data_IF_394426949858
#
_entry.id   IF_394426949858
#
_cell.length_a   1.000
_cell.length_b   1.000
_cell.length_c   1.000
_cell.angle_alpha   90.00
_cell.angle_beta   90.00
_cell.angle_gamma   90.00
#
_symmetry.space_group_name_H-M   'P 1'
#
loop_
_entity.id
_entity.type
_entity.pdbx_description
1 polymer ?
#
# COMPACT_ATOMS: atom_id res chain seq x y z
N UNK A 1 -33.17 -1.02 24.62
CA UNK A 1 -32.76 -0.25 24.66
C UNK A 1 -30.61 -0.56 24.87
N UNK A 2 -30.63 -1.73 25.91
CA UNK A 2 -29.28 -1.96 25.71
C UNK A 2 -28.39 -2.90 25.28
N UNK A 3 -29.05 -3.91 24.19
CA UNK A 3 -28.25 -4.76 23.11
C UNK A 3 -28.32 -3.90 22.27
N UNK A 4 -28.49 -2.81 21.41
CA UNK A 4 -28.20 -2.09 20.19
C UNK A 4 -27.35 -1.09 21.24
N UNK A 5 -26.96 -0.88 22.13
CA UNK A 5 -25.73 -0.14 22.80
C UNK A 5 -24.63 -0.66 22.82
N UNK A 6 -24.61 -2.16 23.28
CA UNK A 6 -23.83 -2.83 23.47
C UNK A 6 -23.23 -3.44 21.80
N UNK A 7 -24.03 -3.64 20.76
CA UNK A 7 -23.34 -3.74 19.21
C UNK A 7 -22.73 -3.06 18.51
N UNK A 8 -23.44 -1.24 19.01
CA UNK A 8 -22.42 -0.16 18.55
C UNK A 8 -21.13 0.03 19.12
N UNK A 9 -20.87 -0.84 20.54
CA UNK A 9 -19.69 -0.54 21.52
C UNK A 9 -19.04 -1.69 20.70
N UNK A 10 -19.26 -2.50 20.66
CA UNK A 10 -18.33 -3.56 20.14
C UNK A 10 -18.10 -3.18 18.74
N UNK A 11 -18.75 -2.92 17.53
CA UNK A 11 -18.62 -2.26 16.42
C UNK A 11 -17.32 -1.06 16.52
N UNK A 12 -17.74 -0.23 17.40
CA UNK A 12 -16.67 0.95 17.70
C UNK A 12 -14.84 0.09 18.11
N UNK A 13 -15.02 -0.16 18.94
CA UNK A 13 -13.94 -1.01 19.51
C UNK A 13 -13.11 -1.99 18.65
N UNK A 14 -14.19 -2.73 17.70
CA UNK A 14 -13.73 -3.17 16.30
C UNK A 14 -12.85 -2.34 15.38
N UNK A 15 -13.53 -1.43 15.11
CA UNK A 15 -13.08 0.11 14.05
C UNK A 15 -11.91 0.54 14.95
N UNK A 16 -11.47 0.67 15.94
CA UNK A 16 -10.26 1.23 16.97
C UNK A 16 -9.26 0.51 17.03
N UNK A 17 -9.63 -1.09 17.00
CA UNK A 17 -8.68 -1.94 16.77
C UNK A 17 -7.93 -2.23 15.29
N UNK A 18 -8.76 -1.88 14.69
CA UNK A 18 -8.79 -2.26 13.07
C UNK A 18 -7.74 -0.95 12.39
N UNK A 19 -7.44 0.34 13.31
CA UNK A 19 -6.68 1.29 12.86
C UNK A 19 -5.16 0.96 13.39
N UNK A 20 -4.83 -0.06 13.82
CA UNK A 20 -3.58 -0.68 13.99
C UNK A 20 -3.19 -1.25 12.15
N UNK A 21 -3.33 -0.74 11.10
CA UNK A 21 -2.39 -1.07 10.36
C UNK A 21 -0.81 -1.36 10.53
N UNK A 22 -1.06 -2.70 10.92
CA UNK A 22 0.30 -3.20 11.04
C UNK A 22 1.60 -2.76 10.47
N UNK A 23 2.35 -1.69 10.20
CA UNK A 23 3.62 -1.79 9.39
C UNK A 23 3.82 -3.01 9.44
N UNK A 24 4.18 -4.03 8.30
CA UNK A 24 4.51 -5.38 8.47
C UNK A 24 5.18 -4.68 7.31
N UNK A 25 6.70 -5.29 8.17
CA UNK A 25 7.82 -6.03 7.27
C UNK A 25 8.05 -7.26 6.70
N UNK A 26 8.24 -6.90 4.96
CA UNK A 26 8.17 -8.09 4.33
C UNK A 26 9.79 -7.85 3.75
N UNK A 27 10.29 -9.51 3.94
CA UNK A 27 11.51 -9.47 3.51
C UNK A 27 11.48 -9.75 1.75
N UNK A 28 12.52 -8.73 1.14
CA UNK A 28 12.80 -8.77 -0.17
C UNK A 28 14.51 -9.15 -0.01
N UNK A 29 14.45 -10.22 -1.02
CA UNK A 29 16.22 -10.93 -1.46
C UNK A 29 16.40 -9.84 -2.24
N UNK A 30 17.34 -8.89 -1.96
CA UNK A 30 18.43 -8.53 -2.87
C UNK A 30 19.19 -9.35 -3.80
N UNK A 31 19.14 -9.55 -5.03
CA UNK A 31 20.09 -10.24 -5.73
C UNK A 31 20.84 -9.48 -6.45
N UNK A 32 21.35 -8.16 -6.52
CA UNK A 32 22.13 -7.62 -7.26
C UNK A 32 23.68 -7.02 -7.00
N UNK A 33 23.67 -7.83 -5.45
CA UNK A 33 25.23 -7.53 -4.85
C UNK A 33 26.29 -9.18 -5.08
N UNK A 34 27.12 -9.39 -5.69
CA UNK A 34 27.65 -9.92 -6.11
C UNK A 34 28.33 -10.99 -4.84
N UNK A 35 27.94 -10.38 -3.67
CA UNK A 35 28.77 -11.00 -2.24
C UNK A 35 27.40 -11.88 -1.27
N UNK A 36 26.74 -12.84 -1.57
CA UNK A 36 25.36 -13.18 -1.16
C UNK A 36 24.32 -12.89 -0.99
N UNK A 37 23.71 -13.60 -0.94
CA UNK A 37 22.14 -13.30 -0.24
C UNK A 37 21.77 -12.52 0.63
N UNK A 38 21.52 -11.00 0.26
CA UNK A 38 20.98 -9.67 1.18
C UNK A 38 19.67 -9.68 1.34
N UNK A 39 19.04 -9.90 2.63
CA UNK A 39 18.05 -9.77 2.95
C UNK A 39 17.54 -8.67 3.47
N UNK A 40 16.68 -7.85 2.82
CA UNK A 40 16.53 -6.59 2.98
C UNK A 40 14.95 -6.75 3.66
N UNK A 41 15.15 -6.09 4.75
CA UNK A 41 13.84 -6.36 5.86
C UNK A 41 12.71 -4.75 5.17
N UNK A 42 11.71 -4.98 4.37
CA UNK A 42 11.11 -3.39 4.28
C UNK A 42 9.97 -3.24 5.27
N UNK A 43 9.45 -2.40 5.34
CA UNK A 43 8.33 -1.72 6.44
C UNK A 43 7.35 -1.52 5.59
N UNK A 44 6.58 -1.94 4.59
CA UNK A 44 5.54 -1.43 4.05
C UNK A 44 3.95 -0.83 5.11
N UNK A 45 3.58 0.17 4.07
CA UNK A 45 2.29 0.58 4.59
C UNK A 45 1.65 -0.53 5.07
N UNK A 46 1.29 -1.24 4.22
CA UNK A 46 0.27 -2.63 4.07
C UNK A 46 0.79 -3.64 3.34
N UNK A 47 0.03 -4.51 3.80
CA UNK A 47 0.31 -5.95 2.56
C UNK A 47 -0.33 -5.83 1.49
N UNK A 48 0.30 -5.52 0.17
CA UNK A 48 -0.53 -5.56 -1.16
C UNK A 48 -1.12 -7.06 -1.01
N UNK A 49 -2.44 -7.23 -0.62
CA UNK A 49 -3.47 -8.36 -0.96
C UNK A 49 -5.31 -8.31 -1.17
N UNK A 50 -4.88 -7.24 -1.22
CA UNK A 50 -6.40 -6.57 -1.28
C UNK A 50 -6.45 -4.91 -1.66
N UNK A 51 -7.33 -4.95 -2.76
CA UNK A 51 -7.70 -3.78 -3.11
C UNK A 51 -8.68 -2.41 -2.25
N UNK A 52 -9.04 -2.87 -1.72
CA UNK A 52 -10.11 -2.25 -0.72
C UNK A 52 -9.01 -1.90 0.75
N UNK A 53 -7.46 -2.58 0.95
CA UNK A 53 -6.79 -2.08 1.81
C UNK A 53 -6.02 -0.11 1.00
N UNK A 54 -5.73 -1.02 -0.19
CA UNK A 54 -5.19 0.34 -0.88
C UNK A 54 -6.04 1.51 -0.98
N UNK A 55 -7.17 1.31 -0.98
CA UNK A 55 -8.09 2.54 -0.88
C UNK A 55 -8.06 3.63 0.61
N UNK A 56 -8.18 2.23 1.20
CA UNK A 56 -7.91 2.83 2.65
C UNK A 56 -6.54 3.98 2.61
N UNK A 57 -5.67 3.44 2.50
CA UNK A 57 -4.08 3.63 2.69
C UNK A 57 -3.35 4.10 1.22
N UNK A 58 -4.23 4.49 0.14
CA UNK A 58 -3.68 4.99 -1.00
C UNK A 58 -2.32 6.60 -0.62
N UNK A 59 -2.84 7.24 -0.10
CA UNK A 59 -1.86 8.33 0.20
C UNK A 59 -0.28 7.55 0.83
N UNK A 60 -0.38 6.46 1.82
CA UNK A 60 0.53 6.20 2.25
C UNK A 60 1.26 5.04 1.28
N UNK A 61 0.42 4.71 0.80
CA UNK A 61 1.11 3.78 -0.48
C UNK A 61 2.38 4.81 -1.82
N UNK A 62 1.43 5.73 -1.68
CA UNK A 62 1.72 7.20 -2.83
C UNK A 62 3.22 7.15 -1.94
N UNK A 63 3.18 7.57 -0.85
CA UNK A 63 4.21 8.47 0.01
C UNK A 63 5.39 7.40 0.25
N UNK A 64 5.46 5.90 0.52
CA UNK A 64 5.97 5.19 0.78
C UNK A 64 6.85 4.50 -0.52
N UNK A 65 6.32 4.57 -1.85
CA UNK A 65 6.44 4.83 -3.29
C UNK A 65 7.31 6.14 -3.55
N UNK A 66 6.99 7.32 -2.79
CA UNK A 66 8.06 8.07 -3.12
C UNK A 66 9.32 8.53 -2.28
N UNK A 67 9.30 7.88 -0.99
CA UNK A 67 10.50 7.82 -0.14
C UNK A 67 11.11 7.06 0.05
N UNK A 68 10.86 5.75 0.23
CA UNK A 68 11.74 4.51 0.74
C UNK A 68 12.78 4.34 -0.31
N UNK A 69 13.74 3.29 0.39
CA UNK A 69 14.91 2.67 -0.50
C UNK A 69 14.05 1.74 -1.58
N UNK A 70 15.14 2.14 -2.76
CA UNK A 70 14.76 1.29 -4.23
C UNK A 70 14.28 -0.24 -4.04
N UNK A 71 14.79 -0.72 -3.52
CA UNK A 71 14.69 -2.22 -3.27
C UNK A 71 13.18 -2.38 -2.95
N UNK A 72 12.81 -1.28 -2.07
CA UNK A 72 12.02 -1.77 -1.18
C UNK A 72 10.74 -1.14 -1.70
N UNK A 73 10.81 0.00 -2.47
CA UNK A 73 9.37 0.58 -3.12
C UNK A 73 9.26 -0.03 -4.78
N UNK A 74 10.50 -0.33 -4.92
CA UNK A 74 9.81 -0.78 -5.95
C UNK A 74 9.70 -2.24 -6.02
N UNK A 75 9.77 -3.53 -5.03
CA UNK A 75 9.32 -4.43 -4.33
C UNK A 75 8.17 -4.41 -4.20
N UNK A 76 7.44 -3.40 -3.29
CA UNK A 76 5.99 -2.55 -2.89
C UNK A 76 5.72 -2.54 -4.23
N UNK A 77 5.90 -1.97 -5.15
CA UNK A 77 5.43 -1.11 -6.15
C UNK A 77 4.84 -2.87 -7.35
N UNK A 78 5.58 -3.34 -6.97
CA UNK A 78 5.71 -5.02 -8.31
C UNK A 78 4.37 -5.36 -7.83
N UNK A 79 4.27 -5.83 -6.59
CA UNK A 79 3.24 -6.51 -5.96
C UNK A 79 1.72 -5.32 -5.37
N UNK A 80 1.96 -4.39 -5.60
CA UNK A 80 0.89 -3.22 -5.43
C UNK A 80 0.08 -3.48 -6.88
N UNK A 81 1.08 -3.25 -7.94
CA UNK A 81 0.42 -3.17 -9.53
C UNK A 81 -0.22 -4.50 -9.48
N UNK A 82 0.58 -5.73 -9.39
CA UNK A 82 -0.25 -6.75 -9.51
C UNK A 82 -1.86 -7.05 -9.12
N UNK A 83 -1.57 -6.91 -8.22
CA UNK A 83 -3.21 -6.46 -6.97
C UNK A 83 -3.91 -5.71 -7.98
N UNK A 84 -3.85 -4.32 -8.29
CA UNK A 84 -4.42 -3.57 -9.06
C UNK A 84 -4.74 -4.08 -10.10
N UNK A 85 -4.37 -5.12 -10.89
CA UNK A 85 -4.51 -5.52 -12.34
C UNK A 85 -4.96 -6.43 -12.29
N UNK A 86 -4.99 -7.60 -11.35
CA UNK A 86 -6.36 -8.18 -10.57
C UNK A 86 -7.18 -8.27 -10.07
N UNK A 87 -7.34 -6.95 -10.35
CA UNK A 87 -8.86 -6.08 -9.71
C UNK A 87 -9.97 -6.74 -10.32
N UNK A 88 -10.95 -7.22 -9.83
CA UNK A 88 -12.47 -7.49 -10.37
C UNK A 88 -13.00 -6.49 -10.25
N UNK A 89 -13.01 -5.90 -9.23
CA UNK A 89 -14.03 -4.31 -8.63
C UNK A 89 -13.57 -3.21 -8.92
N UNK A 90 -12.69 -2.94 -9.82
CA UNK A 90 -11.61 -1.74 -10.07
C UNK A 90 -12.46 -1.68 -11.67
N UNK A 91 -13.20 -0.71 -11.67
CA UNK A 91 -13.05 -0.36 -13.33
C UNK A 91 -11.44 -0.02 -14.02
N UNK A 92 -11.79 -0.59 -15.28
CA UNK A 92 -10.45 -0.83 -16.53
C UNK A 92 -10.07 1.54 -16.13
N UNK A 93 -10.90 1.80 -16.24
CA UNK A 93 -9.97 3.71 -16.15
C UNK A 93 -9.49 3.71 -14.67
N UNK A 94 -10.17 3.46 -13.48
CA UNK A 94 -9.47 3.34 -12.01
C UNK A 94 -8.03 2.32 -12.17
N UNK A 95 -8.13 0.99 -12.70
CA UNK A 95 -7.44 0.47 -12.46
C UNK A 95 -5.72 1.44 -13.33
N UNK A 96 -6.15 1.80 -14.67
CA UNK A 96 -4.86 2.55 -15.45
C UNK A 96 -4.66 3.97 -14.49
N UNK A 97 -5.93 4.60 -14.07
CA UNK A 97 -5.02 6.21 -13.18
C UNK A 97 -4.27 4.92 -11.89
N UNK A 98 -4.84 4.01 -11.35
CA UNK A 98 -3.81 3.92 -10.23
C UNK A 98 -2.98 3.43 -10.56
N UNK A 99 -1.80 2.76 -11.51
CA UNK A 99 -1.14 2.28 -12.18
C UNK A 99 -0.43 3.69 -12.51
N UNK A 100 -1.18 4.49 -12.95
CA UNK A 100 -0.05 5.64 -13.62
C UNK A 100 -0.14 6.84 -12.30
N UNK A 101 -0.52 6.48 -11.82
CA UNK A 101 -0.35 6.93 -9.55
C UNK A 101 1.25 6.38 -9.38
N UNK A 102 1.11 5.26 -10.01
CA UNK A 102 2.46 4.24 -8.93
C UNK A 102 3.14 4.48 -9.71
N UNK A 103 3.35 4.44 -10.79
CA UNK A 103 4.66 4.91 -11.89
C UNK A 103 5.49 6.51 -11.56
N UNK A 104 4.21 7.17 -11.75
CA UNK A 104 4.72 8.53 -10.92
C UNK A 104 5.04 9.03 -9.50
N UNK A 105 4.83 8.08 -8.92
CA UNK A 105 5.06 7.52 -7.83
C UNK A 105 6.53 7.64 -7.55
N UNK A 106 7.15 6.20 -8.07
CA UNK A 106 8.31 6.07 -8.86
C UNK A 106 9.44 7.34 -9.43
N UNK A 107 8.43 7.88 -10.06
CA UNK A 107 9.68 8.10 -11.52
C UNK A 107 9.16 10.24 -11.56
N UNK A 108 8.18 10.16 -11.47
CA UNK A 108 7.18 11.88 -11.38
C UNK A 108 7.21 12.15 -9.95
N UNK A 109 7.66 12.04 -9.26
CA UNK A 109 7.02 12.42 -7.66
C UNK A 109 6.38 13.86 -7.31
N UNK A 110 6.90 15.14 -8.23
CA UNK A 110 6.58 15.74 -8.26
C UNK A 110 5.42 15.91 -9.01
N UNK A 111 4.70 15.69 -9.75
CA UNK A 111 3.83 15.76 -10.68
C UNK A 111 2.40 15.07 -9.61
N UNK A 112 2.98 13.43 -9.15
CA UNK A 112 1.83 13.10 -8.49
C UNK A 112 1.48 13.59 -7.14
N UNK A 113 2.68 15.01 -6.10
CA UNK A 113 2.29 15.66 -5.70
C UNK A 113 1.30 16.43 -6.08
N UNK A 114 1.33 17.34 -6.86
CA UNK A 114 0.64 17.96 -7.15
C UNK A 114 -1.08 17.48 -7.39
N UNK A 115 -0.74 16.62 -8.28
CA UNK A 115 -2.29 15.67 -8.39
C UNK A 115 -2.86 15.03 -7.15
N UNK A 116 -2.38 14.80 -5.97
CA UNK A 116 -2.78 14.41 -4.58
C UNK A 116 -2.71 14.94 -3.62
N UNK A 117 -1.95 16.34 -3.24
CA UNK A 117 -1.87 17.50 -3.01
C UNK A 117 -1.24 16.44 -1.16
N UNK A 118 -0.12 15.90 -1.41
CA UNK A 118 0.01 15.24 0.06
C UNK A 118 1.25 15.80 0.07
#
# INVERSE_FOLDING_TARGET
MKLKKIIITLSIICFLNLNCTLKKNSIVIDSSQDSGINEVICSYPFTPSNNLVLLLFYKDAMRYLTHSGDICRYSFAKKLKKEVQSSFFLPQGCITATIDDINDALYHPAELRKRLNY
#
